data_IF_975594517735
#
_entry.id   IF_975594517735
#
_cell.length_a   1.000
_cell.length_b   1.000
_cell.length_c   1.000
_cell.angle_alpha   90.00
_cell.angle_beta   90.00
_cell.angle_gamma   90.00
#
_symmetry.space_group_name_H-M   'P 1'
#
loop_
_entity.id
_entity.type
_entity.pdbx_description
1 polymer ?
#
# COMPACT_ATOMS: atom_id res chain seq x y z
N UNK A 1 -14.73 24.79 37.19
CA UNK A 1 -13.79 23.71 37.31
C UNK A 1 -14.65 22.56 36.68
N UNK A 2 -13.98 21.85 35.06
CA UNK A 2 -14.08 21.07 34.40
C UNK A 2 -13.81 19.32 34.75
N UNK A 3 -14.76 19.17 35.56
CA UNK A 3 -14.99 17.56 35.91
C UNK A 3 -13.88 16.62 34.91
N UNK A 4 -12.97 16.14 35.16
CA UNK A 4 -12.30 15.20 34.17
C UNK A 4 -12.84 14.02 34.19
N UNK A 5 -13.73 13.59 33.33
CA UNK A 5 -14.71 12.13 33.49
C UNK A 5 -13.30 11.02 33.30
N UNK A 6 -13.13 10.13 34.63
CA UNK A 6 -12.35 9.33 34.07
C UNK A 6 -12.12 8.29 33.50
N UNK A 7 -11.34 8.17 32.34
CA UNK A 7 -11.35 7.33 30.80
C UNK A 7 -11.23 6.06 31.81
N UNK A 8 -12.39 4.88 31.43
CA UNK A 8 -12.47 3.52 31.94
C UNK A 8 -11.62 2.71 30.73
N UNK A 9 -9.90 2.36 30.87
CA UNK A 9 -9.48 1.61 29.52
C UNK A 9 -10.23 -0.05 29.90
N UNK A 10 -10.90 -0.33 28.87
CA UNK A 10 -11.23 -1.61 29.04
C UNK A 10 -11.17 -2.21 27.62
N UNK A 11 -11.15 -3.78 27.25
CA UNK A 11 -11.38 -4.30 25.68
C UNK A 11 -10.44 -3.80 25.00
N UNK A 12 -10.39 -3.74 23.56
CA UNK A 12 -9.55 -3.63 22.73
C UNK A 12 -8.67 -2.10 23.17
N UNK A 13 -9.55 -1.13 24.22
CA UNK A 13 -8.64 0.11 24.62
C UNK A 13 -7.67 -0.18 25.52
N UNK A 14 -7.59 -1.47 26.21
CA UNK A 14 -6.62 -2.21 26.69
C UNK A 14 -5.40 -2.85 26.16
N UNK A 15 -5.41 -3.10 25.02
CA UNK A 15 -4.39 -4.02 24.74
C UNK A 15 -3.80 -2.59 24.04
N UNK A 16 -4.44 -1.34 23.33
CA UNK A 16 -3.51 -0.14 22.84
C UNK A 16 -2.55 0.26 23.95
N UNK A 17 -3.44 0.82 24.98
CA UNK A 17 -3.34 0.94 26.39
C UNK A 17 -1.67 0.45 27.04
N UNK A 18 -1.84 -0.83 26.94
CA UNK A 18 -0.52 -1.78 27.05
C UNK A 18 0.23 -1.19 26.01
N UNK A 19 0.50 -1.14 24.98
CA UNK A 19 1.30 -1.18 24.25
C UNK A 19 1.98 0.25 24.05
N UNK A 20 1.18 0.64 24.20
CA UNK A 20 1.39 2.54 24.33
C UNK A 20 2.48 2.56 25.72
N UNK A 21 2.22 2.01 26.90
CA UNK A 21 2.91 1.94 28.10
C UNK A 21 4.37 1.39 27.86
N UNK A 22 3.87 0.42 27.14
CA UNK A 22 5.19 -0.03 26.89
C UNK A 22 6.74 0.23 25.88
N UNK A 23 6.00 1.73 25.05
CA UNK A 23 6.50 2.64 24.31
C UNK A 23 6.67 2.13 23.03
N UNK A 24 5.67 0.55 22.81
CA UNK A 24 6.24 0.10 21.52
C UNK A 24 5.59 0.61 20.29
N UNK A 25 4.51 1.61 20.53
CA UNK A 25 3.98 2.07 19.45
C UNK A 25 4.57 3.70 19.26
N UNK A 26 5.42 4.32 19.91
CA UNK A 26 5.90 5.34 20.40
C UNK A 26 7.38 5.31 19.24
N UNK A 27 7.95 4.01 19.67
CA UNK A 27 9.37 3.38 19.25
C UNK A 27 9.32 3.54 17.48
N UNK A 28 7.90 2.48 17.61
CA UNK A 28 7.71 2.20 16.18
C UNK A 28 7.57 3.63 14.93
N UNK A 29 6.77 4.33 15.71
CA UNK A 29 6.49 6.06 14.85
C UNK A 29 8.26 6.67 15.00
N UNK A 30 8.97 6.72 15.79
CA UNK A 30 10.23 7.28 15.55
C UNK A 30 11.01 6.12 15.07
N UNK A 31 11.34 5.10 14.77
CA UNK A 31 12.04 4.45 13.95
C UNK A 31 11.87 4.86 12.68
N UNK A 32 10.44 4.68 12.51
CA UNK A 32 9.61 4.84 10.76
C UNK A 32 9.90 6.05 10.17
N UNK A 33 9.81 7.54 11.21
CA UNK A 33 10.40 8.72 10.55
C UNK A 33 12.18 8.52 9.93
N UNK A 34 12.86 7.94 11.36
CA UNK A 34 14.50 7.73 11.50
C UNK A 34 14.77 7.40 10.15
N UNK A 35 14.02 5.96 9.73
CA UNK A 35 14.38 5.44 8.29
C UNK A 35 14.23 6.36 6.95
N UNK A 36 12.72 7.13 7.10
CA UNK A 36 12.72 7.82 5.99
C UNK A 36 13.90 9.03 6.29
N UNK A 37 13.78 9.54 7.29
CA UNK A 37 15.32 10.76 6.67
C UNK A 37 16.82 10.11 6.65
N UNK A 38 16.93 9.18 6.91
CA UNK A 38 18.08 7.89 6.74
C UNK A 38 18.20 7.87 5.26
N UNK A 39 17.25 7.53 4.69
CA UNK A 39 16.95 7.48 3.21
C UNK A 39 17.34 8.55 2.47
N UNK A 40 16.39 9.99 2.80
CA UNK A 40 16.74 10.77 2.36
C UNK A 40 17.56 11.92 2.68
N UNK A 41 18.71 11.39 3.83
CA UNK A 41 20.19 11.57 3.02
C UNK A 41 20.95 11.03 2.91
N UNK A 42 20.88 9.87 2.07
CA UNK A 42 21.73 8.77 1.74
C UNK A 42 21.46 9.55 -0.09
N UNK A 43 19.63 9.73 -0.20
CA UNK A 43 19.49 10.27 -1.59
C UNK A 43 20.32 11.31 -2.14
N UNK A 44 20.42 12.88 -1.58
CA UNK A 44 21.20 13.80 -1.60
C UNK A 44 22.18 13.34 -1.58
N UNK A 45 23.47 12.82 -0.45
CA UNK A 45 24.60 12.01 -0.73
C UNK A 45 24.77 11.50 -2.31
N UNK A 46 24.49 10.46 -2.71
CA UNK A 46 24.19 10.00 -3.92
C UNK A 46 23.80 10.62 -5.04
N UNK A 47 23.00 11.80 -4.87
CA UNK A 47 22.56 12.64 -5.93
C UNK A 47 23.88 13.63 -6.42
N UNK A 48 24.33 14.19 -4.87
CA UNK A 48 25.38 15.23 -4.95
C UNK A 48 26.99 14.48 -5.70
N UNK A 49 26.85 13.32 -5.94
CA UNK A 49 28.13 12.96 -6.20
C UNK A 49 27.86 12.47 -7.67
N UNK A 50 26.81 12.58 -8.35
CA UNK A 50 26.11 11.89 -9.40
C UNK A 50 26.28 10.16 -9.72
N UNK A 51 26.16 9.73 -8.58
CA UNK A 51 25.83 8.22 -8.36
C UNK A 51 24.59 7.78 -8.90
N UNK A 52 24.12 7.40 -9.77
CA UNK A 52 22.73 6.57 -9.90
C UNK A 52 22.81 5.24 -9.37
N UNK A 53 23.72 4.36 -8.93
CA UNK A 53 23.49 3.42 -8.29
C UNK A 53 24.92 3.22 -7.55
N UNK A 54 24.59 2.83 -6.24
CA UNK A 54 26.24 2.76 -5.28
C UNK A 54 25.80 1.07 -4.05
N UNK A 55 26.40 0.54 -4.19
CA UNK A 55 26.58 -0.41 -3.35
C UNK A 55 27.44 0.19 -2.12
N UNK A 56 26.52 0.18 -0.59
CA UNK A 56 26.60 0.21 0.82
C UNK A 56 27.31 -0.94 1.55
N UNK A 57 28.18 -1.56 1.45
CA UNK A 57 28.15 -2.74 1.91
C UNK A 57 27.43 -3.77 2.21
N UNK A 58 26.67 -3.90 0.85
CA UNK A 58 25.40 -4.90 0.74
C UNK A 58 23.91 -4.20 0.45
N UNK A 59 24.24 -3.10 0.92
CA UNK A 59 22.45 -2.52 0.83
C UNK A 59 22.69 -1.35 -0.75
N UNK A 60 22.16 -1.55 -0.81
CA UNK A 60 21.92 -0.45 -2.61
C UNK A 60 21.36 0.46 -2.79
N UNK A 61 21.97 1.55 -2.67
CA UNK A 61 21.26 2.58 -3.09
C UNK A 61 21.21 2.99 -4.57
N UNK A 62 19.74 3.52 -5.16
CA UNK A 62 19.48 3.03 -6.75
C UNK A 62 18.54 4.45 -6.77
N UNK A 63 18.72 4.96 -7.62
CA UNK A 63 17.69 5.89 -8.49
C UNK A 63 17.06 5.03 -9.74
N UNK A 64 15.65 4.66 -9.71
CA UNK A 64 15.04 3.93 -10.24
C UNK A 64 14.14 5.24 -11.23
N UNK A 65 13.94 5.20 -12.02
CA UNK A 65 13.10 5.65 -13.32
C UNK A 65 11.32 5.16 -12.97
N UNK A 66 10.81 5.96 -13.05
CA UNK A 66 9.27 5.95 -12.25
C UNK A 66 8.51 6.52 -13.47
N UNK A 67 8.04 6.02 -14.80
CA UNK A 67 7.12 6.64 -15.60
C UNK A 67 5.75 6.71 -15.00
N UNK A 68 5.70 8.20 -15.22
CA UNK A 68 4.04 8.91 -14.36
C UNK A 68 3.35 8.56 -16.63
N UNK A 69 2.03 8.09 -16.50
CA UNK A 69 1.12 7.64 -17.51
C UNK A 69 0.27 8.38 -17.42
N UNK A 70 -0.04 9.31 -18.37
CA UNK A 70 -1.75 9.46 -18.92
C UNK A 70 -2.14 8.49 -19.71
N UNK A 71 -3.42 8.03 -18.93
CA UNK A 71 -4.17 6.58 -19.35
C UNK A 71 -5.24 7.12 -20.05
N UNK A 72 -5.56 6.65 -21.42
CA UNK A 72 -6.93 6.79 -21.89
C UNK A 72 -8.30 5.01 -21.53
N UNK A 73 -8.21 5.36 -20.16
CA UNK A 73 -9.54 4.55 -19.68
C UNK A 73 -10.14 3.75 -20.25
N UNK A 74 -11.31 4.46 -21.20
CA UNK A 74 -12.41 4.88 -22.17
C UNK A 74 -11.94 3.33 -22.77
N UNK A 75 -10.59 3.84 -23.96
CA UNK A 75 -10.21 3.24 -25.03
C UNK A 75 -9.92 1.65 -24.38
N UNK A 76 -9.14 1.55 -23.34
CA UNK A 76 -8.39 0.57 -22.68
C UNK A 76 -9.55 -0.53 -22.20
N UNK A 77 -10.82 0.08 -21.80
CA UNK A 77 -11.83 -0.68 -21.12
C UNK A 77 -12.75 -1.37 -22.18
N UNK A 78 -12.93 -0.64 -23.10
CA UNK A 78 -13.33 -1.18 -24.89
C UNK A 78 -12.55 -2.27 -25.23
N UNK A 79 -11.29 -2.50 -25.38
CA UNK A 79 -10.08 -3.09 -26.22
C UNK A 79 -10.52 -4.51 -25.18
N UNK A 80 -10.21 -4.08 -23.77
CA UNK A 80 -10.35 -5.43 -22.98
C UNK A 80 -12.09 -5.99 -22.83
N UNK A 81 -13.15 -5.45 -23.33
CA UNK A 81 -14.32 -6.08 -23.58
C UNK A 81 -14.22 -6.17 -24.94
N UNK A 82 -13.89 -6.31 -26.32
CA UNK A 82 -13.60 -6.67 -27.13
C UNK A 82 -13.31 -8.45 -27.20
N UNK A 83 -12.25 -8.19 -26.54
CA UNK A 83 -11.28 -10.00 -26.17
C UNK A 83 -11.67 -10.39 -25.11
N UNK A 84 -13.07 -9.89 -24.24
CA UNK A 84 -13.23 -10.96 -23.36
C UNK A 84 -12.94 -10.95 -22.02
N UNK A 85 -11.83 -9.68 -21.99
CA UNK A 85 -11.67 -10.07 -20.43
C UNK A 85 -11.87 -8.62 -19.44
N UNK A 86 -12.63 -7.56 -19.76
CA UNK A 86 -12.83 -6.52 -18.94
C UNK A 86 -13.29 -7.01 -17.57
N UNK A 87 -14.53 -7.54 -17.42
CA UNK A 87 -15.35 -7.98 -16.72
C UNK A 87 -14.58 -8.99 -15.59
N UNK A 88 -12.99 -9.69 -16.09
CA UNK A 88 -11.96 -10.42 -15.11
C UNK A 88 -11.08 -9.66 -14.34
N UNK A 89 -10.99 -8.47 -14.98
CA UNK A 89 -9.47 -7.40 -14.80
C UNK A 89 -10.22 -5.93 -14.01
N UNK A 90 -10.97 -5.75 -14.49
CA UNK A 90 -11.84 -4.43 -13.70
C UNK A 90 -12.37 -4.75 -12.33
N UNK A 91 -12.14 -3.69 -11.42
CA UNK A 91 -12.82 -3.17 -10.58
C UNK A 91 -13.71 -1.61 -10.66
N UNK A 92 -15.34 -1.93 -10.23
CA UNK A 92 -15.89 -0.69 -10.39
C UNK A 92 -15.37 0.16 -9.39
N UNK A 93 -14.97 1.71 -9.96
CA UNK A 93 -14.66 3.16 -9.57
C UNK A 93 -15.92 3.48 -8.58
N UNK A 94 -15.61 3.62 -7.34
CA UNK A 94 -16.81 4.14 -6.62
C UNK A 94 -16.67 5.52 -6.41
N UNK A 95 -15.78 5.97 -7.11
CA UNK A 95 -15.71 7.38 -7.31
C UNK A 95 -16.78 8.10 -8.36
N UNK A 96 -16.35 7.58 -9.62
CA UNK A 96 -17.14 7.97 -10.88
C UNK A 96 -18.69 7.64 -10.48
N UNK A 97 -18.74 6.21 -9.61
CA UNK A 97 -20.50 5.62 -9.67
C UNK A 97 -21.14 6.67 -8.69
N UNK A 98 -20.73 7.39 -7.67
CA UNK A 98 -21.17 8.37 -6.85
C UNK A 98 -21.93 9.65 -7.73
N UNK A 99 -21.39 10.16 -8.89
CA UNK A 99 -21.74 10.95 -9.82
C UNK A 99 -23.07 10.40 -10.54
N UNK A 100 -23.72 9.49 -10.74
CA UNK A 100 -25.26 8.83 -10.97
C UNK A 100 -25.88 7.82 -10.11
N UNK A 101 -26.42 8.51 -8.96
CA UNK A 101 -27.44 8.03 -8.31
C UNK A 101 -28.37 6.65 -8.60
N UNK A 102 -28.39 6.69 -10.22
CA UNK A 102 -29.19 5.45 -10.71
C UNK A 102 -29.04 4.51 -10.83
N UNK A 103 -27.35 4.49 -11.21
CA UNK A 103 -26.26 3.54 -12.08
C UNK A 103 -25.93 2.90 -10.63
N UNK A 104 -25.65 4.31 -9.41
CA UNK A 104 -25.34 3.49 -7.99
C UNK A 104 -26.30 2.74 -7.68
N UNK A 105 -28.20 2.75 -7.71
CA UNK A 105 -28.77 1.98 -7.12
C UNK A 105 -29.33 0.76 -7.87
N UNK A 106 -28.23 0.68 -9.27
CA UNK A 106 -28.65 -0.49 -9.92
C UNK A 106 -27.43 -0.96 -9.23
N UNK A 107 -26.30 -0.41 -8.98
CA UNK A 107 -24.81 -1.30 -8.51
C UNK A 107 -25.22 -2.19 -6.82
N UNK A 108 -25.43 -1.30 -6.23
CA UNK A 108 -26.16 -1.88 -4.39
C UNK A 108 -26.32 -3.44 -4.80
N UNK A 109 -26.93 -3.83 -5.35
CA UNK A 109 -27.20 -5.81 -4.98
C UNK A 109 -25.64 -6.51 -5.20
N UNK A 110 -25.04 -5.69 -5.91
CA UNK A 110 -23.20 -6.52 -6.33
C UNK A 110 -22.10 -5.52 -5.45
N UNK A 111 -22.62 -5.37 -4.21
CA UNK A 111 -21.63 -4.47 -3.08
C UNK A 111 -21.05 -5.66 -2.26
N UNK A 112 -19.44 -5.97 -2.20
CA UNK A 112 -19.22 -6.56 -1.21
C UNK A 112 -18.54 -5.89 -0.26
N UNK A 113 -19.11 -5.75 0.82
CA UNK A 113 -18.13 -5.60 2.24
C UNK A 113 -17.01 -5.45 2.43
N UNK A 114 -16.32 -4.33 2.41
CA UNK A 114 -15.49 -4.07 2.70
C UNK A 114 -14.76 -4.89 3.98
N UNK A 115 -13.67 -5.45 4.28
CA UNK A 115 -13.27 -5.98 5.29
C UNK A 115 -13.02 -5.15 7.00
N UNK A 116 -13.72 -5.16 7.91
CA UNK A 116 -13.17 -4.18 8.85
C UNK A 116 -12.08 -4.13 9.49
N UNK A 117 -11.47 -3.10 10.25
CA UNK A 117 -10.38 -2.86 10.10
C UNK A 117 -10.33 -1.97 11.87
N UNK A 118 -9.16 -2.50 12.36
CA UNK A 118 -9.09 -1.67 13.92
C UNK A 118 -8.31 -0.85 13.17
N UNK A 119 -8.03 0.85 14.12
CA UNK A 119 -7.83 2.05 13.55
C UNK A 119 -7.34 2.41 15.25
N UNK A 120 -6.58 2.91 15.52
CA UNK A 120 -5.57 3.53 16.54
C UNK A 120 -5.20 5.18 16.36
N UNK A 121 -6.59 6.05 17.01
CA UNK A 121 -6.19 7.48 16.59
C UNK A 121 -5.41 7.81 18.08
N UNK A 122 -4.44 8.76 18.18
CA UNK A 122 -4.29 9.36 18.93
C UNK A 122 -4.67 10.95 19.75
N UNK A 123 -4.36 10.40 20.52
CA UNK A 123 -5.23 12.20 21.42
C UNK A 123 -3.51 13.07 21.31
N UNK A 124 -4.17 14.28 22.03
CA UNK A 124 -2.68 14.98 22.34
C UNK A 124 -1.45 14.28 23.14
N UNK A 125 -1.69 13.55 24.20
CA UNK A 125 -1.35 12.48 25.19
C UNK A 125 -0.63 11.48 24.26
N UNK A 126 -1.10 11.06 23.55
CA UNK A 126 -0.62 9.60 22.63
C UNK A 126 -0.11 10.37 21.28
N UNK A 127 0.66 11.65 20.97
CA UNK A 127 0.91 11.42 19.86
C UNK A 127 2.42 11.75 20.26
N UNK A 128 3.62 11.36 18.93
CA UNK A 128 4.48 11.31 18.81
C UNK A 128 5.18 12.40 18.46
N UNK A 129 5.92 13.28 19.21
CA UNK A 129 6.34 13.72 18.81
C UNK A 129 7.52 13.89 17.45
N UNK A 130 7.53 14.48 16.25
CA UNK A 130 8.90 14.87 15.88
C UNK A 130 10.03 14.54 16.35
N UNK A 131 10.77 13.78 15.56
CA UNK A 131 12.30 14.16 16.49
C UNK A 131 13.36 14.42 15.42
N UNK A 132 14.57 15.17 16.32
CA UNK A 132 15.59 15.84 15.36
C UNK A 132 16.24 14.79 15.26
N UNK A 133 16.40 14.59 13.68
CA UNK A 133 18.06 13.74 13.53
C UNK A 133 18.66 14.16 12.81
N UNK A 134 18.72 15.96 12.78
CA UNK A 134 19.88 16.71 12.80
C UNK A 134 21.48 16.62 12.78
N UNK A 135 21.36 15.75 13.90
CA UNK A 135 22.78 14.96 14.51
C UNK A 135 23.06 13.95 13.65
N UNK A 136 22.75 13.77 12.68
CA UNK A 136 23.07 12.31 11.38
C UNK A 136 23.34 12.95 9.97
N UNK A 137 22.99 14.40 10.30
CA UNK A 137 23.78 14.91 9.10
C UNK A 137 24.57 15.26 8.26
N UNK A 138 25.85 14.81 9.40
CA UNK A 138 27.08 14.45 8.69
C UNK A 138 27.41 13.62 9.00
N UNK A 139 26.36 12.43 8.81
CA UNK A 139 27.66 11.01 9.39
C UNK A 139 27.64 10.40 7.79
N UNK A 140 28.59 9.69 7.91
CA UNK A 140 28.80 8.63 6.55
C UNK A 140 28.09 8.17 6.09
N UNK A 141 27.68 8.23 4.48
CA UNK A 141 26.74 7.49 4.29
C UNK A 141 26.79 5.74 4.43
N UNK A 142 28.31 5.51 4.42
CA UNK A 142 27.96 3.66 4.65
C UNK A 142 27.90 3.57 6.14
N UNK A 143 27.61 4.56 6.92
CA UNK A 143 27.13 4.29 8.29
C UNK A 143 25.94 4.83 8.65
N UNK A 144 25.34 5.41 7.90
CA UNK A 144 23.90 6.10 7.67
C UNK A 144 23.16 4.79 7.02
N UNK A 145 23.77 3.91 5.84
CA UNK A 145 23.33 2.97 5.53
C UNK A 145 23.18 1.20 6.13
N UNK A 146 24.16 1.27 7.52
CA UNK A 146 24.01 0.42 8.20
C UNK A 146 23.00 1.05 9.38
N UNK A 147 22.90 1.59 9.48
CA UNK A 147 21.94 2.42 11.13
C UNK A 147 20.63 1.99 10.21
N UNK A 148 20.43 2.33 8.50
CA UNK A 148 19.16 2.42 7.90
C UNK A 148 18.38 0.55 8.65
N UNK A 149 19.91 0.04 7.65
CA UNK A 149 19.48 -1.38 7.82
C UNK A 149 18.83 -2.54 9.62
N UNK A 150 19.47 -1.69 10.57
CA UNK A 150 19.55 -2.06 11.30
C UNK A 150 17.85 -1.99 12.03
N UNK A 151 17.52 -0.59 11.94
CA UNK A 151 16.30 0.16 12.50
C UNK A 151 15.25 -0.31 11.31
N UNK A 152 15.66 -0.85 10.55
CA UNK A 152 14.72 -1.48 9.41
C UNK A 152 14.17 -2.54 10.23
N UNK A 153 15.28 -3.57 10.32
CA UNK A 153 15.02 -5.21 10.98
C UNK A 153 14.23 -4.93 12.64
N UNK A 154 14.25 -3.63 12.98
CA UNK A 154 13.99 -3.60 13.97
C UNK A 154 12.43 -2.93 14.01
N UNK A 155 12.19 -2.21 13.11
CA UNK A 155 11.00 -1.64 12.87
C UNK A 155 9.83 -2.67 12.31
N UNK A 156 10.50 -3.75 11.51
CA UNK A 156 9.86 -4.58 11.12
C UNK A 156 8.86 -5.38 12.12
N UNK A 157 10.07 -5.70 13.11
CA UNK A 157 9.75 -6.58 14.78
C UNK A 157 8.52 -5.72 15.08
N UNK A 158 8.67 -4.94 15.62
CA UNK A 158 7.97 -3.83 15.80
C UNK A 158 6.42 -3.79 15.42
N UNK A 159 6.54 -3.33 14.02
CA UNK A 159 5.26 -3.62 13.29
C UNK A 159 4.55 -4.56 13.10
N UNK A 160 4.82 -6.33 13.29
CA UNK A 160 4.11 -7.56 13.50
C UNK A 160 3.80 -7.54 14.84
N UNK A 161 4.40 -7.13 15.53
CA UNK A 161 3.73 -6.79 17.12
C UNK A 161 2.70 -6.35 17.37
N UNK A 162 2.45 -5.08 16.51
CA UNK A 162 1.64 -3.56 16.31
C UNK A 162 0.55 -4.48 15.53
N UNK A 163 0.65 -5.36 13.81
CA UNK A 163 -0.21 -6.37 13.59
C UNK A 163 -0.81 -7.16 14.37
N UNK A 164 -0.44 -8.17 14.99
CA UNK A 164 -0.52 -9.02 16.30
C UNK A 164 -1.68 -8.43 17.09
N UNK A 165 -1.31 -7.41 17.75
CA UNK A 165 -2.19 -6.62 18.64
C UNK A 165 -3.68 -6.32 17.84
N UNK A 166 -3.62 -5.69 16.74
CA UNK A 166 -4.72 -5.21 15.84
C UNK A 166 -5.89 -6.20 15.60
N UNK A 167 -5.21 -7.70 15.11
CA UNK A 167 -5.86 -8.64 15.41
C UNK A 167 -6.59 -9.61 16.60
N UNK A 168 -5.46 -9.05 17.51
CA UNK A 168 -6.34 -9.15 18.89
C UNK A 168 -7.39 -8.39 19.79
N UNK A 169 -7.38 -6.79 19.17
CA UNK A 169 -8.42 -5.96 19.15
C UNK A 169 -9.68 -6.15 18.27
N UNK A 170 -9.28 -6.56 17.22
CA UNK A 170 -10.26 -6.94 16.40
C UNK A 170 -11.12 -7.96 16.88
N UNK A 171 -11.12 -8.82 17.81
CA UNK A 171 -11.90 -10.25 18.27
C UNK A 171 -12.60 -9.76 19.43
N UNK A 172 -12.30 -8.42 20.52
CA UNK A 172 -12.60 -7.54 20.82
C UNK A 172 -14.33 -7.10 21.02
N UNK A 173 -14.93 -8.05 21.94
CA UNK A 173 -16.67 -7.92 22.18
C UNK A 173 -17.28 -6.49 22.43
N UNK A 174 -16.27 -5.82 23.32
CA UNK A 174 -16.71 -4.65 23.46
C UNK A 174 -16.55 -3.82 22.23
N UNK A 175 -15.71 -3.98 21.16
CA UNK A 175 -15.28 -2.93 20.58
C UNK A 175 -15.82 -3.02 19.14
N UNK A 176 -16.65 -4.34 18.77
CA UNK A 176 -17.72 -4.75 18.31
C UNK A 176 -18.54 -3.97 18.31
N UNK A 177 -19.61 -4.18 19.52
CA UNK A 177 -20.63 -2.89 20.06
C UNK A 177 -20.48 -2.06 20.45
N UNK A 178 -19.19 -0.97 20.78
CA UNK A 178 -19.41 0.17 20.81
C UNK A 178 -18.65 0.72 19.78
N UNK A 179 -18.29 0.40 18.58
CA UNK A 179 -17.45 0.67 17.70
C UNK A 179 -16.15 1.48 18.37
N UNK A 180 -16.04 1.92 19.06
CA UNK A 180 -15.03 2.94 19.57
C UNK A 180 -14.69 2.93 21.07
N UNK A 181 -13.50 2.69 21.32
CA UNK A 181 -13.09 2.47 22.64
C UNK A 181 -12.05 3.85 23.63
N UNK A 182 -12.11 4.45 23.91
CA UNK A 182 -10.91 5.67 24.57
C UNK A 182 -9.43 4.80 25.40
N UNK A 183 -8.63 5.29 25.15
CA UNK A 183 -7.93 5.25 26.20
C UNK A 183 -7.35 6.65 26.81
N UNK A 184 -5.89 6.50 27.63
CA UNK A 184 -5.59 7.67 27.96
C UNK A 184 -4.74 8.15 27.04
N UNK A 185 -4.65 7.86 25.60
CA UNK A 185 -3.80 8.30 24.59
C UNK A 185 -3.92 8.29 23.29
N UNK A 186 -5.84 8.26 23.77
CA UNK A 186 -6.20 8.10 22.46
C UNK A 186 -7.61 7.29 22.22
N UNK A 187 -8.30 6.80 21.02
CA UNK A 187 -9.03 5.89 20.72
C UNK A 187 -8.41 5.06 19.64
N UNK A 188 -9.01 3.55 19.88
CA UNK A 188 -9.16 2.47 19.04
C UNK A 188 -10.55 2.09 18.41
N UNK A 189 -11.11 2.49 17.39
CA UNK A 189 -12.15 2.23 16.44
C UNK A 189 -11.66 1.00 15.48
N UNK A 190 -13.32 0.55 15.68
CA UNK A 190 -13.40 -0.65 14.80
C UNK A 190 -14.16 0.25 13.47
N UNK A 191 -13.95 0.48 11.95
CA UNK A 191 -13.54 1.16 11.09
C UNK A 191 -14.53 -0.19 10.11
N UNK A 192 -15.44 0.26 9.58
CA UNK A 192 -15.63 -0.36 7.75
C UNK A 192 -15.15 -0.33 6.52
N UNK A 193 -14.13 -1.23 6.15
CA UNK A 193 -13.23 -1.24 4.85
C UNK A 193 -13.56 -0.64 3.56
N UNK A 194 -13.27 0.00 2.85
CA UNK A 194 -13.86 0.51 1.61
C UNK A 194 -14.71 -1.12 0.61
N UNK A 195 -16.10 -0.93 0.74
CA UNK A 195 -16.29 -1.50 -0.20
C UNK A 195 -16.08 -1.45 -1.10
N UNK A 196 -16.11 -2.87 -2.40
CA UNK A 196 -15.93 -3.17 -3.52
C UNK A 196 -17.40 -3.62 -4.02
N UNK A 197 -16.98 -3.93 -5.50
CA UNK A 197 -18.60 -4.32 -6.32
C UNK A 197 -18.15 -5.52 -6.78
N UNK A 198 -18.57 -6.68 -7.06
CA UNK A 198 -18.61 -7.67 -7.76
C UNK A 198 -18.54 -7.45 -9.48
N UNK A 199 -17.75 -7.31 -10.09
CA UNK A 199 -18.08 -7.01 -11.61
C UNK A 199 -17.81 -7.73 -12.07
N UNK A 200 -17.85 -9.23 -12.38
CA UNK A 200 -18.67 -10.01 -12.67
C UNK A 200 -19.97 -10.14 -12.71
N UNK A 201 -20.50 -10.32 -11.88
CA UNK A 201 -22.02 -10.12 -11.73
C UNK A 201 -22.41 -8.84 -12.26
N UNK A 202 -21.78 -7.60 -11.92
CA UNK A 202 -22.21 -6.84 -12.81
C UNK A 202 -22.72 -7.14 -14.49
N UNK A 203 -21.38 -7.48 -14.64
CA UNK A 203 -20.97 -7.84 -16.06
C UNK A 203 -22.17 -8.50 -16.44
N UNK A 204 -23.16 -9.60 -15.80
CA UNK A 204 -23.95 -10.58 -16.35
C UNK A 204 -25.19 -9.40 -16.28
N UNK A 205 -25.43 -9.16 -15.53
CA UNK A 205 -26.91 -8.70 -15.22
C UNK A 205 -27.29 -7.01 -15.53
N UNK A 206 -25.78 -6.03 -15.61
CA UNK A 206 -26.35 -4.82 -16.62
C UNK A 206 -25.49 -4.73 -17.54
N UNK A 207 -24.27 -5.63 -17.86
CA UNK A 207 -24.44 -5.64 -19.30
C UNK A 207 -22.80 -4.99 -19.21
N UNK A 208 -22.14 -5.19 -20.34
CA UNK A 208 -20.51 -4.73 -20.91
C UNK A 208 -20.68 -2.96 -20.55
N UNK A 209 -22.09 -2.21 -21.01
CA UNK A 209 -21.97 -0.62 -20.83
C UNK A 209 -21.34 -0.06 -19.38
N UNK A 210 -21.65 -1.07 -18.53
CA UNK A 210 -21.84 -0.71 -17.20
C UNK A 210 -19.96 -0.27 -17.01
N UNK A 211 -19.30 -1.85 -17.08
CA UNK A 211 -17.82 -1.59 -16.69
C UNK A 211 -17.37 -0.93 -17.74
N UNK A 212 -17.71 -0.69 -19.00
CA UNK A 212 -17.11 0.17 -20.26
C UNK A 212 -17.44 1.69 -19.38
N UNK A 213 -18.09 2.15 -18.79
CA UNK A 213 -18.45 3.27 -18.10
C UNK A 213 -17.77 3.49 -16.91
N UNK A 214 -17.77 2.54 -15.93
CA UNK A 214 -17.21 2.71 -14.39
C UNK A 214 -16.15 1.70 -13.70
N UNK A 215 -15.71 1.00 -15.26
CA UNK A 215 -14.51 -0.20 -14.95
C UNK A 215 -13.31 0.84 -14.86
N UNK A 216 -12.52 0.04 -13.68
CA UNK A 216 -10.68 0.84 -13.64
C UNK A 216 -10.22 -0.74 -13.70
N UNK A 217 -9.58 -1.18 -14.61
CA UNK A 217 -8.63 -1.89 -14.53
C UNK A 217 -7.32 -2.36 -13.55
N UNK A 218 -7.62 -3.75 -12.91
CA UNK A 218 -6.38 -3.77 -12.14
C UNK A 218 -5.43 -4.35 -13.12
N UNK A 219 -3.82 -3.42 -13.09
CA UNK A 219 -2.91 -3.52 -13.31
C UNK A 219 -2.39 -4.72 -13.03
N UNK A 220 -2.28 -5.46 -11.80
CA UNK A 220 -1.40 -6.33 -11.51
C UNK A 220 -2.34 -7.68 -11.92
N UNK A 221 -3.68 -7.93 -12.29
CA UNK A 221 -4.39 -8.61 -12.87
C UNK A 221 -4.18 -8.70 -13.85
N UNK A 222 -4.32 -7.47 -15.10
CA UNK A 222 -3.19 -7.53 -16.22
C UNK A 222 -2.40 -8.43 -16.38
N UNK A 223 -1.10 -8.12 -15.64
CA UNK A 223 -0.17 -8.69 -15.79
C UNK A 223 -0.10 -10.05 -15.83
N UNK A 224 -1.26 -10.90 -15.07
CA UNK A 224 -0.98 -12.24 -15.19
C UNK A 224 -1.44 -12.84 -16.16
N UNK A 225 -2.68 -12.07 -17.12
CA UNK A 225 -2.96 -12.51 -18.59
C UNK A 225 -2.18 -12.38 -19.48
N UNK A 226 -1.55 -11.34 -19.08
CA UNK A 226 -0.70 -11.38 -19.93
C UNK A 226 0.78 -12.10 -19.66
N UNK A 227 0.83 -12.59 -18.93
CA UNK A 227 1.52 -13.91 -18.30
C UNK A 227 1.14 -14.92 -18.54
N UNK A 228 0.19 -14.89 -18.82
CA UNK A 228 -0.69 -16.20 -19.68
C UNK A 228 -0.72 -16.39 -21.24
N UNK A 229 -0.46 -14.96 -21.56
CA UNK A 229 -0.45 -15.24 -23.13
C UNK A 229 -1.61 -14.58 -24.32
N UNK A 230 -2.59 -14.32 -23.08
CA UNK A 230 -3.98 -13.82 -23.38
C UNK A 230 -3.66 -12.29 -24.23
N UNK A 231 -3.38 -11.60 -24.20
CA UNK A 231 -2.49 -10.28 -24.86
C UNK A 231 -1.01 -9.87 -24.06
N UNK A 232 -0.94 -9.36 -25.37
CA UNK A 232 0.55 -8.69 -25.62
C UNK A 232 0.56 -7.16 -24.68
N UNK A 233 1.61 -6.84 -23.89
CA UNK A 233 2.18 -5.75 -23.58
C UNK A 233 2.04 -4.26 -24.44
N UNK A 234 2.50 -4.98 -25.85
CA UNK A 234 2.27 -3.45 -26.98
C UNK A 234 0.70 -2.92 -26.98
N UNK A 235 -0.07 -4.03 -26.80
CA UNK A 235 -1.30 -3.48 -26.65
C UNK A 235 -2.21 -2.75 -25.96
N UNK A 236 -1.57 -3.08 -24.68
CA UNK A 236 -1.98 -2.21 -23.84
C UNK A 236 -1.15 -0.92 -23.98
N UNK A 237 0.10 -0.82 -24.41
CA UNK A 237 0.94 0.66 -24.73
C UNK A 237 0.05 1.43 -25.38
N UNK A 238 -0.63 1.25 -25.93
CA UNK A 238 -1.12 2.22 -27.32
C UNK A 238 -2.40 3.08 -26.34
N UNK A 239 -2.72 2.56 -25.39
CA UNK A 239 -3.93 3.41 -24.14
C UNK A 239 -3.24 3.95 -23.32
N UNK A 240 -1.34 4.26 -23.54
CA UNK A 240 -0.41 4.96 -22.47
C UNK A 240 0.26 5.50 -22.96
N UNK A 241 -0.22 6.85 -22.75
CA UNK A 241 1.25 8.19 -22.93
C UNK A 241 2.07 8.48 -21.63
N UNK A 242 3.51 8.22 -21.72
CA UNK A 242 4.17 8.95 -20.79
C UNK A 242 4.24 10.21 -21.12
N UNK A 243 4.17 10.71 -20.28
CA UNK A 243 3.51 11.97 -19.60
C UNK A 243 5.08 12.84 -18.73
N UNK A 244 5.67 11.86 -18.19
CA UNK A 244 7.02 12.22 -17.17
C UNK A 244 7.61 11.23 -17.13
N UNK A 245 8.63 11.61 -16.19
CA UNK A 245 9.21 10.19 -16.06
C UNK A 245 10.51 10.95 -14.76
N UNK A 246 10.01 10.36 -13.18
CA UNK A 246 10.36 10.48 -12.28
C UNK A 246 11.36 9.59 -11.86
N UNK A 247 11.99 10.27 -10.90
CA UNK A 247 12.83 9.52 -10.22
C UNK A 247 13.06 8.97 -8.85
N UNK A 248 12.89 7.64 -8.89
CA UNK A 248 12.60 7.33 -6.95
C UNK A 248 13.92 6.81 -6.83
N UNK A 249 14.06 7.49 -5.25
CA UNK A 249 15.39 6.37 -4.92
C UNK A 249 14.96 5.74 -3.89
N UNK A 250 15.81 4.57 -3.88
CA UNK A 250 15.52 2.99 -3.32
C UNK A 250 16.72 2.91 -2.46
N UNK A 251 16.44 2.42 -1.23
CA UNK A 251 17.78 1.80 -0.72
C UNK A 251 17.02 0.18 -0.85
N UNK A 252 17.94 -0.52 -0.90
CA UNK A 252 17.61 -2.09 -0.66
C UNK A 252 18.38 -2.81 -0.50
N UNK A 253 18.47 -4.37 0.32
CA UNK A 253 19.23 -5.40 0.60
C UNK A 253 20.15 -5.77 -1.04
N UNK A 254 21.44 -6.36 -1.25
CA UNK A 254 21.47 -6.92 -1.99
C UNK A 254 21.19 -8.51 -2.45
N UNK A 255 20.37 -9.12 -0.88
CA UNK A 255 20.14 -10.53 -1.32
C UNK A 255 18.30 -10.06 -1.92
N UNK A 256 17.72 -9.02 -1.22
CA UNK A 256 16.35 -8.97 -1.61
C UNK A 256 16.30 -8.31 -3.61
N UNK A 257 17.46 -7.69 -3.57
CA UNK A 257 17.74 -7.09 -5.21
C UNK A 257 17.51 -8.46 -5.82
N UNK A 258 18.62 -9.13 -5.37
CA UNK A 258 18.90 -10.50 -6.69
C UNK A 258 17.63 -11.38 -6.17
N UNK A 259 17.22 -11.71 -5.40
CA UNK A 259 15.43 -12.55 -5.11
C UNK A 259 15.00 -11.98 -6.12
N UNK A 260 14.23 -10.48 -5.80
CA UNK A 260 13.38 -9.84 -7.44
C UNK A 260 14.18 -10.22 -8.67
N UNK A 261 15.25 -10.16 -9.06
CA UNK A 261 15.69 -10.39 -10.36
C UNK A 261 15.65 -11.41 -10.26
N UNK A 262 15.84 -12.85 -9.81
CA UNK A 262 16.15 -13.65 -9.69
C UNK A 262 14.10 -14.30 -9.92
N UNK A 263 13.14 -13.76 -9.38
CA UNK A 263 11.97 -13.83 -9.32
C UNK A 263 11.46 -13.22 -10.51
N UNK A 264 11.86 -12.23 -11.47
CA UNK A 264 11.92 -11.57 -12.97
C UNK A 264 12.31 -12.48 -13.63
N UNK A 265 13.37 -13.17 -13.68
CA UNK A 265 14.29 -14.00 -14.84
C UNK A 265 13.24 -15.45 -14.32
N UNK A 266 12.73 -15.95 -13.63
CA UNK A 266 12.47 -16.88 -13.64
C UNK A 266 10.64 -16.92 -14.11
N UNK A 267 10.40 -15.64 -14.26
CA UNK A 267 8.97 -15.49 -14.20
C UNK A 267 9.33 -15.00 -15.97
N UNK A 268 9.93 -14.34 -16.27
CA UNK A 268 10.51 -14.44 -17.99
C UNK A 268 10.16 -15.88 -18.96
N UNK A 269 11.50 -16.74 -18.07
CA UNK A 269 11.78 -17.94 -18.38
C UNK A 269 10.72 -18.54 -18.59
N UNK A 270 9.41 -18.95 -17.54
CA UNK A 270 8.43 -19.64 -17.25
C UNK A 270 6.88 -18.84 -18.88
N UNK A 271 7.12 -17.88 -18.97
CA UNK A 271 6.66 -16.63 -19.73
C UNK A 271 7.16 -17.69 -21.39
N UNK A 272 8.84 -17.17 -21.42
CA UNK A 272 9.42 -18.04 -22.78
C UNK A 272 8.72 -19.58 -22.97
N UNK A 273 8.75 -19.86 -22.31
CA UNK A 273 8.39 -21.80 -22.30
C UNK A 273 6.79 -21.83 -22.52
N UNK A 274 5.98 -20.86 -22.57
CA UNK A 274 4.58 -20.85 -22.57
C UNK A 274 4.63 -20.61 -24.24
N UNK A 275 5.31 -19.78 -24.72
CA UNK A 275 5.51 -18.63 -26.10
C UNK A 275 5.89 -20.00 -27.14
N UNK A 276 6.56 -21.13 -26.64
CA UNK A 276 7.58 -22.10 -27.63
C UNK A 276 6.20 -23.23 -27.94
N UNK A 277 4.93 -23.48 -27.12
CA UNK A 277 4.12 -25.02 -27.38
C UNK A 277 2.99 -24.18 -27.38
N UNK A 278 2.64 -23.03 -28.09
CA UNK A 278 1.42 -22.35 -28.80
C UNK A 278 2.34 -22.37 -30.80
#
# INVERSE_FOLDING_TARGET
MSIKKKILVRGAAKIMEGLFKKGHYQEMKRIDSKIDYIKDRVRQFQDEYGHKRRNYSGVIGKFVSCNVYEKDHEGMNEYLNDIGLLPLVASIDSTRLKDSPEDLDQANPFIIPGKPYVRFSPNLAGRVAEQDYSFLSEEDPDRLVKLWREDRKFLDTLVKGYDAAKEEMMRSRLLKKERKLSCNFGSVSLLEGKPSYDAESIYRELGDQFLLKYGKVDMLQLDEYMAMGFLKKKELDQFRKIVDVRLKFVLIEQEAEAKLYDFFQRNLQRLSRIYRVG
#
